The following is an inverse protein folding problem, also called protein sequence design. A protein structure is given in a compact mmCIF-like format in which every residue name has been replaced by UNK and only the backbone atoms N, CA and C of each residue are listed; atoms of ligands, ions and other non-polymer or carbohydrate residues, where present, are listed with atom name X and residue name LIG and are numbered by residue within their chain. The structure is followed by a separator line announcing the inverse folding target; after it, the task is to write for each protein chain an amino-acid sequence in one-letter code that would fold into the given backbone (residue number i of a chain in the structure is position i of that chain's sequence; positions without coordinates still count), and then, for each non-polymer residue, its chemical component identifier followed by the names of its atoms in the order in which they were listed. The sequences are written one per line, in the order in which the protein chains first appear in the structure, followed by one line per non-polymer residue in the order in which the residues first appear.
data_IF_826128268094
#
_entry.id   IF_826128268094
#
_cell.length_a   1.000
_cell.length_b   1.000
_cell.length_c   1.000
_cell.angle_alpha   90.00
_cell.angle_beta   90.00
_cell.angle_gamma   90.00
#
_symmetry.space_group_name_H-M   'P 1'
#
loop_
_entity.id
_entity.type
_entity.pdbx_description
1 polymer ?
#
# COMPACT_ATOMS: atom_id res chain seq x y z
N UNK A 1 3.66 19.26 5.97
CA UNK A 1 4.29 18.04 5.40
C UNK A 1 3.61 16.87 5.91
N UNK A 2 2.45 16.19 5.10
CA UNK A 2 1.83 14.72 5.75
C UNK A 2 2.45 13.65 5.97
N UNK A 3 3.38 13.51 6.99
CA UNK A 3 3.86 12.27 7.30
C UNK A 3 3.24 10.99 7.48
N UNK A 4 4.03 10.04 7.13
CA UNK A 4 3.32 8.92 7.27
C UNK A 4 3.17 8.35 8.55
N UNK A 5 2.77 7.72 9.15
CA UNK A 5 2.43 6.89 9.99
C UNK A 5 2.92 5.46 9.92
N UNK A 6 3.67 4.87 10.05
CA UNK A 6 4.24 3.67 9.05
C UNK A 6 3.88 2.10 10.36
N UNK A 7 4.20 3.12 11.49
CA UNK A 7 4.63 2.03 12.71
C UNK A 7 3.35 1.62 13.31
N UNK A 8 2.13 2.86 13.06
CA UNK A 8 0.52 2.48 13.52
C UNK A 8 0.01 1.95 12.52
N UNK A 9 0.47 1.63 11.16
CA UNK A 9 -0.41 0.61 10.71
C UNK A 9 -0.60 -0.78 10.34
N UNK A 10 -1.94 -1.50 10.32
CA UNK A 10 -2.50 -2.44 10.48
C UNK A 10 -2.02 -3.12 8.42
N UNK A 11 -2.08 -2.63 7.85
CA UNK A 11 -1.55 -2.80 6.15
C UNK A 11 -0.77 -1.87 5.49
N UNK A 12 0.30 -2.53 5.77
CA UNK A 12 1.33 -1.55 4.73
C UNK A 12 1.46 -1.87 3.11
N UNK A 13 1.29 -0.97 2.02
CA UNK A 13 1.12 -0.91 0.86
C UNK A 13 2.22 -0.33 0.17
N UNK A 14 3.40 -1.27 -0.21
CA UNK A 14 4.78 -0.48 -1.14
C UNK A 14 4.10 -0.55 -2.41
N UNK A 15 4.22 0.93 -3.01
CA UNK A 15 3.62 0.60 -4.61
C UNK A 15 4.54 0.97 -5.32
N UNK A 16 5.49 0.35 -6.48
CA UNK A 16 6.37 1.06 -7.37
C UNK A 16 7.93 1.29 -6.36
N UNK A 17 8.04 1.20 -5.02
CA UNK A 17 8.95 1.44 -4.38
C UNK A 17 9.91 0.21 -3.73
N UNK A 18 11.37 0.34 -3.99
CA UNK A 18 12.08 -0.34 -3.19
C UNK A 18 12.56 0.44 -1.95
N UNK A 19 11.46 0.39 -1.04
CA UNK A 19 11.97 1.01 0.15
C UNK A 19 13.29 0.07 0.91
N UNK A 20 13.98 -1.14 0.28
CA UNK A 20 14.84 -1.72 0.81
C UNK A 20 16.52 -0.87 0.38
N UNK A 21 16.29 -0.32 -0.03
CA UNK A 21 17.47 -0.29 -1.32
C UNK A 21 17.51 1.49 -1.69
N UNK A 22 16.52 2.35 -1.61
CA UNK A 22 16.48 3.36 -2.22
C UNK A 22 15.93 4.69 -1.44
N UNK A 23 15.21 4.27 -0.06
CA UNK A 23 14.64 5.22 0.96
C UNK A 23 15.52 4.67 2.24
N UNK A 24 15.32 5.89 2.81
CA UNK A 24 16.10 6.20 4.18
C UNK A 24 15.77 4.66 5.40
N UNK A 25 16.95 4.36 5.62
CA UNK A 25 16.92 3.00 6.22
C UNK A 25 15.72 3.16 7.64
N UNK A 26 15.13 4.17 7.89
CA UNK A 26 14.18 4.41 9.24
C UNK A 26 12.84 3.62 8.48
N UNK A 27 12.66 3.88 7.13
CA UNK A 27 10.91 3.01 6.61
C UNK A 27 11.08 2.04 6.77
N UNK A 28 12.35 1.00 6.55
CA UNK A 28 12.46 -0.61 6.57
C UNK A 28 12.43 -0.56 8.31
N UNK A 29 12.62 -0.19 9.19
CA UNK A 29 12.63 0.22 10.33
C UNK A 29 11.19 -0.04 10.92
N UNK A 30 10.69 1.11 10.83
CA UNK A 30 9.15 1.52 10.92
C UNK A 30 8.09 0.16 9.83
N UNK A 31 8.63 -0.15 9.16
CA UNK A 31 7.87 -1.07 8.68
C UNK A 31 8.07 -2.61 9.08
N UNK A 32 9.54 -2.73 9.84
CA UNK A 32 9.81 -4.19 10.53
C UNK A 32 8.71 -4.22 12.15
N UNK A 33 8.44 -2.57 12.79
CA UNK A 33 8.35 -2.61 14.15
C UNK A 33 6.20 -2.91 13.66
N UNK A 34 6.29 -2.50 12.80
CA UNK A 34 4.56 -2.16 12.56
C UNK A 34 4.17 -4.08 12.00
N UNK A 35 5.19 -4.76 11.63
CA UNK A 35 4.88 -6.06 11.39
C UNK A 35 5.26 -6.91 12.94
N UNK A 36 6.11 -6.25 13.98
CA UNK A 36 6.16 -6.72 14.76
C UNK A 36 4.36 -6.90 15.76
N UNK A 37 4.05 -5.58 14.98
CA UNK A 37 2.57 -5.60 15.96
C UNK A 37 1.62 -6.48 15.16
N UNK A 38 2.43 -7.36 14.36
CA UNK A 38 1.04 -8.30 13.39
C UNK A 38 0.41 -7.31 12.03
N UNK A 39 1.34 -6.31 11.52
CA UNK A 39 0.89 -5.46 10.63
C UNK A 39 1.08 -6.49 9.28
N UNK A 40 0.09 -6.38 8.41
CA UNK A 40 0.41 -6.87 7.06
C UNK A 40 1.05 -6.03 6.03
N UNK A 41 2.15 -6.76 5.09
CA UNK A 41 2.54 -5.65 4.32
C UNK A 41 2.48 -6.78 2.78
N UNK A 42 1.90 -5.78 1.74
CA UNK A 42 1.53 -5.83 0.02
C UNK A 42 2.84 -5.04 -0.67
N UNK A 43 3.65 -5.75 -1.25
CA UNK A 43 4.27 -4.82 -2.42
C UNK A 43 3.90 -5.04 -3.92
N UNK A 44 3.38 -3.90 -4.28
CA UNK A 44 3.19 -3.84 -5.53
C UNK A 44 4.47 -3.40 -6.93
N UNK A 45 4.77 -4.64 -7.33
CA UNK A 45 5.96 -4.04 -8.33
C UNK A 45 6.03 -4.97 -9.37
N UNK A 46 6.77 -4.43 -10.90
CA UNK A 46 6.96 -5.41 -11.76
C UNK A 46 8.11 -6.18 -11.64
N UNK A 47 8.89 -5.55 -10.53
CA UNK A 47 10.13 -6.37 -10.26
C UNK A 47 9.69 -6.85 -8.89
N UNK A 48 10.21 -8.67 -7.81
CA UNK A 48 10.40 -8.87 -6.97
C UNK A 48 11.74 -8.29 -6.45
N UNK A 49 11.52 -6.85 -5.63
CA UNK A 49 12.54 -6.24 -5.12
C UNK A 49 12.70 -6.89 -4.05
N UNK A 50 14.30 -6.30 -3.44
CA UNK A 50 14.90 -6.63 -1.74
C UNK A 50 13.45 -6.25 -1.14
N UNK A 51 12.67 -5.41 -1.15
CA UNK A 51 11.61 -5.24 -0.17
C UNK A 51 10.94 -6.47 0.01
N UNK A 52 10.52 -6.91 -0.87
CA UNK A 52 9.81 -8.36 -0.80
C UNK A 52 10.37 -9.43 0.03
N UNK A 53 11.98 -9.42 -0.40
CA UNK A 53 12.42 -10.56 0.64
C UNK A 53 12.58 -9.81 2.47
N UNK A 54 13.06 -8.53 2.37
CA UNK A 54 13.26 -8.20 3.77
C UNK A 54 12.16 -8.20 4.90
N UNK A 55 11.02 -8.10 3.77
CA UNK A 55 9.64 -7.59 4.62
C UNK A 55 8.53 -8.82 4.78
N UNK A 56 8.91 -10.17 3.63
CA UNK A 56 7.93 -11.32 3.53
C UNK A 56 6.79 -10.74 2.97
N UNK A 57 6.61 -9.71 2.41
CA UNK A 57 5.40 -8.98 1.97
C UNK A 57 4.66 -9.93 0.74
N UNK A 58 3.34 -10.01 0.70
CA UNK A 58 2.56 -10.60 -0.37
C UNK A 58 3.10 -9.76 -1.92
N UNK A 59 3.38 -10.22 -2.75
CA UNK A 59 3.93 -9.91 -3.96
C UNK A 59 3.11 -10.07 -4.91
N UNK A 60 2.18 -8.60 -5.39
CA UNK A 60 1.78 -8.48 -6.64
C UNK A 60 2.37 -8.08 -7.81
N UNK A 61 2.98 -8.87 -8.56
CA UNK A 61 3.87 -8.42 -9.85
C UNK A 61 2.60 -8.34 -11.07
N UNK A 62 3.02 -6.88 -11.28
CA UNK A 62 2.52 -5.80 -12.14
C UNK A 62 3.18 -5.89 -13.60
N UNK A 63 1.94 -6.16 -14.62
CA UNK A 63 3.05 -5.71 -16.04
C UNK A 63 3.47 -4.06 -15.67
N UNK A 64 4.67 -3.90 -16.31
CA UNK A 64 5.11 -2.42 -16.46
C UNK A 64 3.98 -1.55 -17.35
N UNK A 65 3.46 -0.32 -16.11
CA UNK A 65 2.73 0.96 -16.87
C UNK A 65 1.10 0.58 -17.11
N UNK A 66 0.92 -0.76 -16.02
CA UNK A 66 -1.04 -1.05 -15.82
C UNK A 66 -1.36 -1.03 -14.35
N UNK A 67 -0.38 -0.17 -13.52
CA UNK A 67 -1.02 0.69 -12.13
C UNK A 67 -2.14 1.34 -12.27
N UNK A 68 -2.28 1.63 -13.07
CA UNK A 68 -3.93 2.62 -13.26
C UNK A 68 -5.07 1.24 -13.74
N UNK A 69 -4.70 0.54 -14.17
CA UNK A 69 -6.00 -0.12 -14.42
C UNK A 69 -6.07 -1.23 -13.47
N UNK A 70 -4.78 -1.59 -12.53
CA UNK A 70 -5.00 -2.16 -11.49
C UNK A 70 -6.01 -1.13 -10.10
N UNK A 71 -5.12 -0.30 -9.83
CA UNK A 71 -6.24 1.10 -8.76
C UNK A 71 -7.56 0.72 -9.62
N UNK A 72 -7.70 1.02 -10.64
CA UNK A 72 -9.24 1.38 -11.44
C UNK A 72 -9.98 0.00 -10.72
N UNK A 73 -9.38 -1.22 -11.12
CA UNK A 73 -10.37 -2.40 -10.47
C UNK A 73 -10.11 -2.35 -8.96
N UNK A 74 -9.09 -2.03 -8.01
CA UNK A 74 -9.30 -2.23 -6.86
C UNK A 74 -10.74 -1.45 -6.73
N UNK A 75 -10.55 0.05 -6.71
CA UNK A 75 -11.82 0.65 -6.93
C UNK A 75 -13.21 0.36 -6.81
N UNK A 76 -13.30 -0.19 -8.32
CA UNK A 76 -14.32 -0.71 -8.69
C UNK A 76 -14.91 -2.16 -7.91
N UNK A 77 -14.06 -2.91 -7.29
CA UNK A 77 -14.15 -3.77 -5.99
C UNK A 77 -14.58 -3.37 -4.87
N UNK A 78 -14.26 -1.75 -4.49
CA UNK A 78 -14.24 -1.46 -3.53
C UNK A 78 -15.93 -1.05 -3.13
N UNK A 79 -15.95 -0.34 -4.33
CA UNK A 79 -17.66 0.30 -4.55
C UNK A 79 -18.50 -0.34 -4.90
N UNK A 80 -18.47 -1.45 -5.73
CA UNK A 80 -19.41 -2.67 -6.00
C UNK A 80 -19.53 -3.54 -4.06
N UNK A 81 -18.95 -3.59 -3.54
CA UNK A 81 -19.00 -4.10 -2.33
C UNK A 81 -19.42 -3.41 -0.82
N UNK A 82 -19.16 -1.55 -1.66
CA UNK A 82 -19.51 -0.59 -0.26
C UNK A 82 -18.60 -0.66 0.71
N UNK A 83 -17.35 -1.64 0.44
CA UNK A 83 -16.42 -1.19 1.55
C UNK A 83 -15.51 -0.03 2.24
N UNK A 84 -15.99 0.82 1.46
CA UNK A 84 -15.24 2.15 1.89
C UNK A 84 -16.43 2.98 2.52
N UNK A 85 -15.36 4.14 3.40
CA UNK A 85 -16.07 4.98 4.67
C UNK A 85 -17.10 6.08 3.69
N UNK A 86 -18.34 5.69 4.00
CA UNK A 86 -19.23 6.41 3.43
C UNK A 86 -19.19 8.09 4.01
N UNK A 87 -19.25 7.70 5.08
CA UNK A 87 -19.61 9.30 6.02
C UNK A 87 -18.25 10.23 5.71
N UNK A 88 -17.14 9.61 5.53
CA UNK A 88 -15.74 10.61 5.42
C UNK A 88 -15.71 10.86 3.36
N UNK A 89 -16.38 9.89 2.52
CA UNK A 89 -17.07 9.85 1.74
C UNK A 89 -17.36 11.43 1.20
N UNK A 90 -18.88 10.97 1.53
CA UNK A 90 -19.81 11.94 1.53
C UNK A 90 -19.83 13.85 1.92
N UNK A 91 -18.64 13.59 3.13
CA UNK A 91 -18.15 14.74 4.19
C UNK A 91 -17.01 15.27 3.29
N UNK A 92 -16.47 14.38 2.93
CA UNK A 92 -14.86 15.35 2.57
C UNK A 92 -14.50 14.97 1.10
N UNK A 93 -15.09 14.39 0.51
CA UNK A 93 -15.26 14.44 -1.31
C UNK A 93 -16.11 14.88 -2.30
N UNK A 94 -15.14 14.90 -3.58
CA UNK A 94 -16.67 15.16 -4.60
C UNK A 94 -16.50 14.41 -6.07
N UNK A 95 -17.38 14.10 -6.72
CA UNK A 95 -17.59 13.42 -7.57
C UNK A 95 -17.48 12.13 -7.47
N UNK A 96 -17.78 11.53 -6.62
CA UNK A 96 -17.95 10.17 -6.13
C UNK A 96 -19.20 9.38 -6.62
N UNK A 97 -20.48 10.18 -6.91
CA UNK A 97 -21.57 10.02 -7.42
C UNK A 97 -21.00 9.68 -8.89
#
# INVERSE_FOLDING_TARGET
MLFKDIENSDLIVIWGSNTATCSPPVAMLEIRKAQQRGARTIVIDHRRTETVRNTGAHWIGVRPGTDGALVLSILKVVIEMGIYDRYFTEKWTVGFT
#
